data_IF_505242037987
#
_entry.id   IF_505242037987
#
_cell.length_a   1.000
_cell.length_b   1.000
_cell.length_c   1.000
_cell.angle_alpha   90.00
_cell.angle_beta   90.00
_cell.angle_gamma   90.00
#
_symmetry.space_group_name_H-M   'P 1'
#
loop_
_entity.id
_entity.type
_entity.pdbx_description
1 polymer ?
#
# COMPACT_ATOMS: atom_id res chain seq x y z
N UNK A 1 -34.35 52.97 14.04
CA UNK A 1 -34.14 51.85 13.87
C UNK A 1 -32.63 51.83 13.78
N UNK A 2 -31.61 51.14 14.71
CA UNK A 2 -30.71 50.44 13.98
C UNK A 2 -30.20 49.73 15.59
N UNK A 3 -30.30 48.64 15.20
CA UNK A 3 -29.79 47.43 16.68
C UNK A 3 -28.52 47.28 15.47
N UNK A 4 -27.21 47.32 16.38
CA UNK A 4 -26.11 46.71 16.51
C UNK A 4 -25.03 47.42 17.03
N UNK A 5 -25.23 47.42 18.47
CA UNK A 5 -24.12 47.67 19.94
C UNK A 5 -23.99 46.36 19.97
N UNK A 6 -23.26 45.30 19.39
CA UNK A 6 -22.02 44.00 19.43
C UNK A 6 -21.34 44.10 18.71
N UNK A 7 -20.06 44.08 19.25
CA UNK A 7 -18.40 43.85 18.37
C UNK A 7 -18.06 44.69 18.92
N UNK A 8 -17.80 45.11 20.12
CA UNK A 8 -16.79 45.41 20.51
C UNK A 8 -15.95 44.28 20.85
N UNK A 9 -14.80 44.34 21.09
CA UNK A 9 -13.71 42.87 21.23
C UNK A 9 -13.45 42.01 19.92
N UNK A 10 -12.71 42.46 19.45
CA UNK A 10 -11.64 41.19 18.45
C UNK A 10 -10.13 42.14 18.34
N UNK A 11 -9.63 42.89 19.02
CA UNK A 11 -7.90 43.11 19.19
C UNK A 11 -7.00 41.91 18.95
N UNK A 12 -6.84 40.69 17.93
CA UNK A 12 -6.06 40.27 17.86
C UNK A 12 -5.14 39.57 18.84
N UNK A 13 -5.59 38.01 18.64
CA UNK A 13 -4.51 37.11 19.33
C UNK A 13 -3.27 36.96 18.33
N UNK A 14 -2.18 37.83 18.13
CA UNK A 14 -1.33 37.08 17.53
C UNK A 14 -0.63 35.77 18.18
N UNK A 15 -0.07 35.07 17.21
CA UNK A 15 0.37 33.72 17.73
C UNK A 15 -0.71 33.15 17.49
N UNK A 16 -1.18 32.93 16.36
CA UNK A 16 -1.31 31.16 16.41
C UNK A 16 -0.43 30.35 16.05
N UNK A 17 0.63 29.99 17.16
CA UNK A 17 0.89 28.45 17.42
C UNK A 17 0.08 27.56 17.01
N UNK A 18 0.54 27.03 15.57
CA UNK A 18 -0.15 25.78 15.04
C UNK A 18 0.38 24.79 16.25
N UNK A 19 -0.53 24.13 16.97
CA UNK A 19 -1.62 23.29 18.07
C UNK A 19 -1.39 22.49 16.99
N UNK A 20 -0.20 21.29 16.21
CA UNK A 20 -0.75 20.28 15.44
C UNK A 20 -1.81 19.36 16.16
N UNK A 21 -2.84 19.31 16.34
CA UNK A 21 -3.15 18.03 17.69
C UNK A 21 -2.78 16.49 16.50
N UNK A 22 -1.58 16.06 17.07
CA UNK A 22 -0.81 14.88 16.17
C UNK A 22 -1.57 13.50 16.20
N UNK A 23 -3.30 13.88 16.31
CA UNK A 23 -3.70 12.76 15.86
C UNK A 23 -4.16 12.41 14.35
N UNK A 24 -3.32 13.05 13.25
CA UNK A 24 -3.36 12.61 12.32
C UNK A 24 -2.10 11.90 11.54
N UNK A 25 -1.71 10.77 12.76
CA UNK A 25 -0.46 10.02 12.62
C UNK A 25 -1.30 9.60 11.53
N UNK A 26 -1.72 9.39 10.67
CA UNK A 26 -1.76 8.96 9.41
C UNK A 26 -0.53 7.27 9.65
N UNK A 27 -0.92 6.29 9.80
CA UNK A 27 -0.28 5.06 9.94
C UNK A 27 -0.03 4.52 8.23
N UNK A 28 0.93 5.64 7.20
CA UNK A 28 1.43 5.05 6.56
C UNK A 28 2.78 4.13 6.17
N UNK A 29 3.20 4.11 7.46
CA UNK A 29 4.13 3.73 7.46
C UNK A 29 3.96 2.11 7.70
N UNK A 30 2.89 1.50 7.83
CA UNK A 30 2.53 -0.06 8.20
C UNK A 30 2.03 -0.74 6.75
N UNK A 31 1.43 -0.35 5.97
CA UNK A 31 1.15 -0.36 4.69
C UNK A 31 2.15 -1.09 3.60
N UNK A 32 3.23 -0.20 3.62
CA UNK A 32 4.42 -0.10 2.60
C UNK A 32 5.22 -1.46 2.99
N UNK A 33 5.47 -1.83 4.20
CA UNK A 33 6.20 -2.90 4.99
C UNK A 33 5.79 -4.08 5.27
N UNK A 34 4.31 -4.27 5.00
CA UNK A 34 3.70 -5.48 4.65
C UNK A 34 3.24 -6.11 3.38
N UNK A 35 3.35 -4.86 2.36
CA UNK A 35 3.45 -4.94 1.20
C UNK A 35 4.81 -5.96 0.83
N UNK A 36 6.10 -5.03 1.07
CA UNK A 36 7.46 -5.27 0.86
C UNK A 36 7.33 -6.99 1.62
N UNK A 37 7.45 -7.21 2.43
CA UNK A 37 7.05 -8.69 3.28
C UNK A 37 6.36 -9.64 2.61
N UNK A 38 4.98 -9.66 1.60
CA UNK A 38 4.30 -10.20 1.18
C UNK A 38 5.03 -10.50 -0.41
N UNK A 39 5.83 -9.75 -0.99
CA UNK A 39 6.55 -9.34 -1.87
C UNK A 39 8.16 -10.41 -2.12
N UNK A 40 8.51 -10.69 -1.07
CA UNK A 40 9.37 -11.27 -0.53
C UNK A 40 9.04 -13.02 -0.65
N UNK A 41 7.99 -13.52 0.53
CA UNK A 41 7.41 -14.52 0.75
C UNK A 41 6.71 -14.69 -0.63
N UNK A 42 5.95 -14.36 -1.36
CA UNK A 42 5.61 -14.69 -3.00
C UNK A 42 6.84 -15.05 -3.63
N UNK A 43 7.81 -13.88 -3.86
CA UNK A 43 8.86 -14.61 -4.57
C UNK A 43 9.60 -15.86 -4.62
N UNK A 44 9.80 -15.71 -2.85
CA UNK A 44 10.20 -17.43 -2.31
C UNK A 44 9.36 -18.42 -2.51
N UNK A 45 7.85 -18.09 -2.87
CA UNK A 45 7.04 -18.87 -2.82
C UNK A 45 7.05 -19.68 -4.57
N UNK A 46 7.26 -18.50 -5.58
CA UNK A 46 7.38 -18.54 -7.18
C UNK A 46 8.81 -19.12 -7.36
N UNK A 47 9.19 -20.48 -7.73
CA UNK A 47 10.25 -20.25 -8.13
C UNK A 47 10.15 -20.48 -9.82
N UNK A 48 11.60 -20.92 -10.29
CA UNK A 48 11.19 -21.43 -11.88
C UNK A 48 10.47 -22.24 -12.81
N UNK A 49 9.50 -23.28 -11.67
CA UNK A 49 8.50 -24.42 -11.96
C UNK A 49 7.39 -23.23 -12.26
N UNK A 50 6.06 -23.34 -13.61
CA UNK A 50 4.93 -22.93 -12.80
C UNK A 50 3.86 -23.21 -11.74
N UNK A 51 4.04 -22.10 -11.36
CA UNK A 51 2.99 -22.05 -10.22
C UNK A 51 1.38 -21.90 -10.29
N UNK A 52 0.09 -22.19 -9.69
CA UNK A 52 -0.84 -21.45 -9.50
C UNK A 52 -0.99 -20.17 -8.71
N UNK A 53 -1.56 -19.27 -9.35
CA UNK A 53 -2.00 -18.40 -8.45
C UNK A 53 -2.93 -18.96 -7.48
N UNK A 54 -3.44 -19.60 -7.58
CA UNK A 54 -4.43 -20.18 -6.17
C UNK A 54 -3.31 -20.80 -5.34
N UNK A 55 -2.46 -21.26 -5.98
CA UNK A 55 -1.96 -22.15 -4.94
C UNK A 55 -0.85 -21.24 -4.14
N UNK A 56 -0.30 -20.25 -4.80
CA UNK A 56 0.40 -18.88 -3.91
C UNK A 56 -0.52 -18.06 -2.90
N UNK A 57 -2.08 -18.04 -3.59
CA UNK A 57 -2.76 -17.62 -2.28
C UNK A 57 -3.13 -18.37 -0.86
N UNK A 58 -3.16 -19.61 -1.46
CA UNK A 58 -3.01 -20.57 -0.43
C UNK A 58 -1.88 -20.61 0.91
N UNK A 59 -0.83 -20.85 0.03
CA UNK A 59 0.60 -20.55 0.67
C UNK A 59 1.00 -19.26 1.72
N UNK A 60 0.99 -18.53 0.78
CA UNK A 60 1.09 -16.86 1.75
C UNK A 60 0.04 -16.39 1.78
N UNK A 61 -0.76 -17.19 2.13
CA UNK A 61 -1.99 -16.59 3.19
C UNK A 61 -2.35 -14.94 2.67
N UNK A 62 -1.99 -14.48 2.12
CA UNK A 62 -2.23 -12.76 1.22
C UNK A 62 -3.46 -12.61 0.87
N UNK A 63 -4.03 -11.38 1.10
CA UNK A 63 -5.13 -11.42 0.03
C UNK A 63 -5.04 -11.06 -1.37
N UNK A 64 -6.03 -11.64 -2.21
CA UNK A 64 -5.76 -11.54 -3.53
C UNK A 64 -5.34 -10.48 -4.29
N UNK A 65 -5.79 -9.30 -4.19
CA UNK A 65 -5.13 -8.25 -4.31
C UNK A 65 -3.64 -7.60 -4.43
N UNK A 66 -3.73 -7.64 -3.19
CA UNK A 66 -1.81 -7.81 -2.75
C UNK A 66 -1.17 -8.69 -3.20
N UNK A 67 -1.58 -9.84 -3.52
CA UNK A 67 -0.77 -11.09 -4.51
C UNK A 67 -0.88 -10.29 -5.99
N UNK A 68 -2.09 -10.22 -6.72
CA UNK A 68 -2.56 -9.42 -7.99
C UNK A 68 -1.46 -8.21 -8.15
N UNK A 69 -1.13 -7.59 -7.23
CA UNK A 69 -0.56 -6.56 -7.46
C UNK A 69 1.16 -7.19 -7.07
N UNK A 70 1.80 -7.70 -6.45
CA UNK A 70 3.04 -8.44 -6.78
C UNK A 70 3.50 -9.23 -7.75
N UNK A 71 2.32 -9.44 -8.20
CA UNK A 71 3.03 -10.69 -9.56
C UNK A 71 3.04 -9.40 -10.73
N UNK A 72 1.79 -8.26 -10.60
CA UNK A 72 2.18 -6.87 -11.60
C UNK A 72 3.56 -6.27 -11.89
N UNK A 73 3.48 -6.32 -10.30
CA UNK A 73 4.85 -5.27 -10.20
C UNK A 73 5.98 -6.23 -10.87
N UNK A 74 6.20 -7.80 -10.50
CA UNK A 74 7.53 -8.65 -11.39
C UNK A 74 7.15 -8.56 -12.73
N UNK A 75 6.08 -8.41 -12.82
CA UNK A 75 5.12 -8.50 -14.50
C UNK A 75 6.06 -7.62 -15.34
N UNK A 76 5.52 -6.13 -14.69
CA UNK A 76 6.03 -5.13 -15.57
C UNK A 76 7.88 -4.74 -15.18
N UNK A 77 8.24 -5.53 -14.15
CA UNK A 77 9.51 -5.43 -14.27
C UNK A 77 10.97 -6.77 -15.39
N UNK A 78 9.36 -7.29 -15.79
CA UNK A 78 10.09 -8.12 -16.83
C UNK A 78 10.74 -9.63 -15.99
N UNK A 79 10.18 -9.70 -14.76
CA UNK A 79 10.80 -11.06 -14.07
C UNK A 79 9.91 -12.13 -13.84
N UNK A 80 8.85 -11.88 -14.34
CA UNK A 80 7.47 -13.00 -14.22
C UNK A 80 7.02 -13.12 -15.66
N UNK A 81 6.99 -14.72 -15.98
CA UNK A 81 6.19 -14.75 -17.39
C UNK A 81 4.64 -15.59 -16.51
N UNK A 82 3.51 -15.42 -17.56
CA UNK A 82 2.52 -15.94 -17.65
C UNK A 82 1.87 -17.24 -18.50
N UNK A 83 1.46 -17.87 -17.84
CA UNK A 83 1.41 -19.31 -18.58
C UNK A 83 -0.17 -19.31 -18.68
N UNK A 84 -0.56 -20.34 -19.86
CA UNK A 84 -1.83 -20.66 -20.14
C UNK A 84 -2.68 -21.82 -18.66
N UNK A 85 -3.88 -21.03 -17.92
CA UNK A 85 -4.33 -21.91 -16.91
C UNK A 85 -4.06 -21.04 -15.80
N UNK A 86 -3.54 -19.90 -15.64
CA UNK A 86 -3.42 -18.75 -14.29
C UNK A 86 -2.35 -19.39 -13.56
N UNK A 87 -1.10 -19.76 -14.16
CA UNK A 87 -0.21 -20.31 -13.99
C UNK A 87 1.06 -19.04 -14.15
N UNK A 88 1.89 -18.75 -13.34
CA UNK A 88 3.38 -17.59 -13.47
C UNK A 88 3.90 -18.66 -12.84
N UNK A 89 5.35 -18.14 -13.94
CA UNK A 89 6.86 -18.72 -13.12
C UNK A 89 7.40 -17.45 -12.99
N UNK A 90 8.86 -17.44 -12.32
CA UNK A 90 9.63 -16.88 -11.61
C UNK A 90 10.39 -16.55 -13.15
N UNK A 91 11.28 -15.66 -14.21
CA UNK A 91 12.23 -15.26 -15.30
C UNK A 91 13.26 -15.17 -14.24
N UNK A 92 14.43 -16.13 -14.33
CA UNK A 92 15.69 -15.90 -13.36
C UNK A 92 16.14 -14.43 -14.37
N UNK A 93 16.59 -13.66 -13.80
CA UNK A 93 17.04 -12.67 -14.81
C UNK A 93 18.35 -12.81 -14.43
N UNK A 94 19.52 -12.48 -15.31
CA UNK A 94 20.52 -12.68 -14.92
C UNK A 94 21.36 -11.67 -15.25
#
# INVERSE_FOLDING_TARGET
EDVFTVLADARAPEKAEIIVDNQYTMNESTSVEATISARDEIIAALGPTPTTVDELLRVCQFSQAVVSTVLLELELAGRLERHPGSKVSLLMDH
#
